data_IF_608334854005
#
_entry.id   IF_608334854005
#
_cell.length_a   1.000
_cell.length_b   1.000
_cell.length_c   1.000
_cell.angle_alpha   90.00
_cell.angle_beta   90.00
_cell.angle_gamma   90.00
#
_symmetry.space_group_name_H-M   'P 1'
#
loop_
_entity.id
_entity.type
_entity.pdbx_description
1 polymer ?
#
# COMPACT_ATOMS: atom_id res chain seq x y z
N UNK A 1 -17.24 1.58 -26.90
CA UNK A 1 -17.49 1.06 -26.17
C UNK A 1 -17.02 -0.38 -25.28
N UNK A 2 -17.63 -1.19 -26.35
CA UNK A 2 -17.64 -2.44 -25.79
C UNK A 2 -15.94 -2.88 -25.16
N UNK A 3 -15.14 -2.39 -25.87
CA UNK A 3 -13.56 -2.60 -25.91
C UNK A 3 -13.12 -2.64 -24.37
N UNK A 4 -14.11 -1.11 -23.59
CA UNK A 4 -13.83 -0.50 -22.49
C UNK A 4 -14.31 -1.76 -20.87
N UNK A 5 -15.17 -1.89 -21.52
CA UNK A 5 -15.90 -2.83 -20.49
C UNK A 5 -15.40 -4.05 -20.41
N UNK A 6 -14.72 -4.89 -21.36
CA UNK A 6 -14.13 -6.25 -21.51
C UNK A 6 -12.70 -6.19 -21.00
N UNK A 7 -11.91 -4.68 -20.66
CA UNK A 7 -10.88 -4.59 -20.15
C UNK A 7 -11.28 -3.97 -18.48
N UNK A 8 -12.26 -3.79 -17.59
CA UNK A 8 -12.86 -3.73 -16.65
C UNK A 8 -13.31 -5.26 -15.77
N UNK A 9 -14.10 -5.60 -16.98
CA UNK A 9 -14.58 -6.92 -16.85
C UNK A 9 -13.45 -8.15 -16.44
N UNK A 10 -12.15 -7.80 -17.72
CA UNK A 10 -11.16 -8.96 -17.14
C UNK A 10 -10.18 -8.36 -15.36
N UNK A 11 -9.90 -7.01 -15.04
CA UNK A 11 -9.70 -6.62 -14.12
C UNK A 11 -10.61 -7.42 -13.17
N UNK A 12 -11.87 -7.40 -12.89
CA UNK A 12 -12.72 -7.65 -12.10
C UNK A 12 -12.67 -9.04 -11.49
N UNK A 13 -12.64 -9.50 -12.83
CA UNK A 13 -12.39 -11.18 -12.72
C UNK A 13 -10.75 -11.61 -12.06
N UNK A 14 -9.90 -10.47 -11.83
CA UNK A 14 -8.52 -11.17 -11.43
C UNK A 14 -8.67 -11.22 -9.55
N UNK A 15 -9.99 -10.31 -8.96
CA UNK A 15 -10.28 -10.14 -7.52
C UNK A 15 -9.10 -9.15 -6.99
N UNK A 16 -7.98 -8.89 -7.96
CA UNK A 16 -7.23 -7.77 -7.10
C UNK A 16 -7.55 -6.67 -6.85
N UNK A 17 -8.25 -5.77 -7.19
CA UNK A 17 -8.63 -4.53 -6.93
C UNK A 17 -9.67 -4.50 -5.89
N UNK A 18 -10.38 -5.89 -5.88
CA UNK A 18 -11.28 -6.07 -4.45
C UNK A 18 -10.24 -6.37 -3.41
N UNK A 19 -9.35 -7.43 -3.41
CA UNK A 19 -8.60 -7.62 -2.37
C UNK A 19 -7.99 -6.55 -1.43
N UNK A 20 -7.28 -5.57 -2.74
CA UNK A 20 -6.65 -4.30 -2.23
C UNK A 20 -7.57 -3.47 -1.55
N UNK A 21 -9.13 -3.29 -1.73
CA UNK A 21 -10.07 -2.48 -1.55
C UNK A 21 -9.75 -2.99 0.40
N UNK A 22 -10.46 -4.50 0.33
CA UNK A 22 -10.51 -5.31 1.70
C UNK A 22 -9.61 -5.49 2.30
N UNK A 23 -7.93 -4.32 1.89
CA UNK A 23 -7.20 -5.06 2.51
C UNK A 23 -7.00 -6.53 2.85
N UNK A 24 -7.24 -7.09 2.05
CA UNK A 24 -6.50 -8.70 2.13
C UNK A 24 -5.19 -8.88 2.05
N UNK A 25 -4.73 -8.62 3.00
CA UNK A 25 -2.79 -9.14 2.55
C UNK A 25 -3.07 -10.40 2.10
N UNK A 26 -3.68 -11.98 2.39
CA UNK A 26 -3.47 -13.23 2.56
C UNK A 26 -3.70 -13.20 1.09
N UNK A 27 -5.08 -12.64 0.79
CA UNK A 27 -5.26 -13.25 -0.70
C UNK A 27 -4.68 -12.40 -1.38
N UNK A 28 -4.32 -10.97 -1.33
CA UNK A 28 -4.05 -10.30 -2.69
C UNK A 28 -2.43 -10.84 -3.03
N UNK A 29 -1.56 -11.35 -1.62
CA UNK A 29 -0.15 -11.65 -1.76
C UNK A 29 0.18 -13.57 -2.28
N UNK A 30 -1.12 -14.13 -2.35
CA UNK A 30 -1.16 -15.70 -2.66
C UNK A 30 -2.40 -15.11 -4.09
N UNK A 31 -2.48 -14.23 -4.75
CA UNK A 31 -3.10 -13.85 -6.05
C UNK A 31 -2.45 -14.49 -7.31
N UNK A 32 -1.99 -14.92 -8.14
CA UNK A 32 -0.94 -15.20 -9.19
C UNK A 32 -1.04 -13.67 -10.09
N UNK A 33 -2.14 -13.09 -10.34
CA UNK A 33 -1.99 -11.38 -11.36
C UNK A 33 -1.55 -10.68 -10.14
N UNK A 34 -1.35 -10.92 -8.81
CA UNK A 34 -0.47 -9.85 -8.09
C UNK A 34 0.85 -9.88 -8.00
N UNK A 35 0.97 -11.28 -7.73
CA UNK A 35 2.43 -11.79 -6.75
C UNK A 35 3.29 -11.94 -7.78
N UNK A 36 3.29 -12.22 -9.17
CA UNK A 36 3.63 -12.69 -10.57
C UNK A 36 4.34 -11.04 -11.02
N UNK A 37 3.89 -10.17 -11.09
CA UNK A 37 4.02 -8.88 -11.36
C UNK A 37 4.73 -8.51 -10.40
N UNK A 38 4.49 -8.70 -8.96
CA UNK A 38 5.49 -7.65 -7.93
C UNK A 38 6.29 -8.73 -7.67
N UNK A 39 6.74 -9.90 -7.61
CA UNK A 39 7.84 -10.40 -7.27
C UNK A 39 8.80 -10.28 -8.93
N UNK A 40 8.37 -10.29 -9.80
CA UNK A 40 9.11 -9.16 -10.96
C UNK A 40 9.85 -8.34 -10.56
N UNK A 41 8.75 -7.24 -10.36
CA UNK A 41 9.54 -5.84 -10.05
C UNK A 41 10.05 -5.96 -8.99
N UNK A 42 9.97 -6.30 -8.00
CA UNK A 42 10.86 -6.09 -6.93
C UNK A 42 12.49 -7.39 -7.09
N UNK A 43 12.36 -8.14 -7.60
CA UNK A 43 13.35 -9.03 -8.22
C UNK A 43 14.15 -7.82 -9.62
N UNK A 44 13.50 -7.31 -10.24
CA UNK A 44 14.17 -6.37 -10.67
C UNK A 44 14.99 -5.03 -10.21
N UNK A 45 14.63 -4.78 -9.54
CA UNK A 45 14.88 -3.74 -8.50
C UNK A 45 15.84 -4.14 -7.85
N UNK A 46 16.02 -5.56 -7.30
CA UNK A 46 17.41 -6.08 -6.87
C UNK A 46 18.45 -6.00 -7.43
N UNK A 47 17.83 -6.17 -8.80
CA UNK A 47 19.11 -6.87 -9.78
C UNK A 47 19.49 -5.45 -9.62
N UNK A 48 19.00 -3.60 -9.67
CA UNK A 48 20.03 -2.92 -9.51
C UNK A 48 20.08 -2.32 -8.75
N UNK A 49 20.01 -3.00 -7.72
CA UNK A 49 20.54 -2.51 -6.39
C UNK A 49 19.88 -1.18 -6.10
N UNK A 50 18.85 -1.11 -6.14
CA UNK A 50 17.64 -0.25 -6.30
C UNK A 50 16.89 -0.31 -4.23
N UNK A 51 17.55 -0.26 -3.85
CA UNK A 51 17.02 -1.26 -1.87
C UNK A 51 16.46 0.48 -1.72
N UNK A 52 16.47 1.27 -1.72
CA UNK A 52 15.43 2.51 -1.64
C UNK A 52 14.22 2.66 -1.83
N UNK A 53 13.96 2.06 -3.00
CA UNK A 53 12.91 1.85 -4.05
C UNK A 53 11.72 1.05 -3.33
N UNK A 54 12.86 -0.20 -3.19
CA UNK A 54 11.99 -1.32 -2.23
C UNK A 54 11.60 -1.28 -0.87
N UNK A 55 12.78 -0.46 -0.38
CA UNK A 55 12.06 -0.28 1.19
C UNK A 55 10.72 0.88 0.94
N UNK A 56 11.01 1.70 0.17
CA UNK A 56 9.70 2.38 0.19
C UNK A 56 8.24 1.77 -0.36
N UNK A 57 8.49 0.77 -1.38
CA UNK A 57 7.15 -0.05 -1.43
C UNK A 57 6.78 -1.00 -0.14
N UNK A 58 7.82 -1.23 0.13
CA UNK A 58 7.33 -1.66 1.58
C UNK A 58 6.79 -1.49 2.88
N UNK A 59 7.12 -0.05 3.25
CA UNK A 59 6.71 1.21 3.62
C UNK A 59 5.33 1.21 3.28
N UNK A 60 5.26 1.16 1.29
CA UNK A 60 3.18 1.71 1.48
C UNK A 60 2.33 0.88 1.21
N UNK A 61 2.97 -0.71 1.21
CA UNK A 61 2.12 -2.11 2.00
C UNK A 61 2.08 -2.01 2.87
N UNK A 62 3.01 -1.51 3.86
CA UNK A 62 2.83 -1.40 5.53
C UNK A 62 1.51 -0.35 5.77
N UNK A 63 2.09 0.76 5.31
CA UNK A 63 1.10 1.95 5.30
C UNK A 63 -0.57 0.94 4.61
N UNK A 64 -0.59 0.55 3.98
CA UNK A 64 -1.86 -0.03 3.42
C UNK A 64 -2.51 -1.10 3.91
N UNK A 65 -1.68 -1.80 4.74
CA UNK A 65 -2.16 -2.94 5.75
C UNK A 65 -3.12 -2.33 7.01
N UNK A 66 -2.03 -1.37 7.40
CA UNK A 66 -2.43 -0.43 8.96
C UNK A 66 -3.79 0.10 8.43
N UNK A 67 -4.17 0.66 6.82
CA UNK A 67 -4.91 1.56 6.73
C UNK A 67 -6.88 0.03 6.86
N UNK A 68 -6.14 -1.04 6.87
CA UNK A 68 -7.59 -2.23 6.98
C UNK A 68 -7.81 -2.89 8.40
N UNK A 69 -7.02 -2.08 9.35
CA UNK A 69 -7.20 -2.27 10.72
C UNK A 69 -8.78 -2.00 11.18
N UNK A 70 -8.82 -2.68 12.29
CA UNK A 70 -9.95 -2.14 13.07
C UNK A 70 -9.92 -0.88 13.79
N UNK A 71 -8.49 -0.51 14.13
CA UNK A 71 -8.39 0.70 14.75
C UNK A 71 -8.50 1.78 14.17
N UNK A 72 -8.40 1.20 12.40
CA UNK A 72 -8.39 2.90 11.65
C UNK A 72 -9.85 2.91 11.49
N UNK A 73 -10.91 1.27 11.37
CA UNK A 73 -12.47 1.66 11.70
C UNK A 73 -12.89 2.89 12.96
N UNK A 74 -12.30 2.26 13.69
CA UNK A 74 -12.64 3.06 15.29
C UNK A 74 -12.06 4.53 15.21
N UNK A 75 -11.52 5.24 14.41
CA UNK A 75 -11.67 6.69 14.13
C UNK A 75 -12.65 7.68 13.97
N UNK A 76 -13.44 6.80 13.43
CA UNK A 76 -15.21 7.67 13.36
C UNK A 76 -15.85 6.91 14.18
N UNK A 77 -16.67 7.76 15.29
CA UNK A 77 -17.77 7.34 15.58
C UNK A 77 -18.47 8.25 16.10
N UNK A 78 -19.95 7.72 15.69
CA UNK A 78 -20.89 8.93 15.53
C UNK A 78 -21.06 9.91 14.32
N UNK A 79 -19.94 9.12 13.49
CA UNK A 79 -19.88 9.91 12.65
C UNK A 79 -18.79 11.72 12.73
N UNK A 80 -18.30 11.73 13.66
CA UNK A 80 -17.19 12.45 14.02
C UNK A 80 -15.88 11.48 14.17
N UNK A 81 -14.87 12.35 13.94
CA UNK A 81 -13.77 12.13 13.80
C UNK A 81 -13.05 12.14 15.03
N UNK A 82 -12.65 11.34 15.64
CA UNK A 82 -11.69 11.14 17.09
C UNK A 82 -10.47 12.13 17.04
N UNK A 83 -10.45 12.66 17.12
CA UNK A 83 -8.95 13.60 17.38
C UNK A 83 -7.92 13.00 17.84
N UNK A 84 -8.32 12.53 19.16
CA UNK A 84 -7.42 11.93 20.66
C UNK A 84 -6.59 11.18 19.73
N UNK A 85 -8.05 9.98 18.54
CA UNK A 85 -7.06 8.60 17.57
C UNK A 85 -6.33 8.84 16.59
N UNK A 86 -7.16 10.02 15.93
CA UNK A 86 -6.22 10.02 14.34
C UNK A 86 -4.56 10.86 14.85
N UNK A 87 -4.42 11.59 16.17
CA UNK A 87 -3.60 12.26 16.29
C UNK A 87 -2.28 11.02 16.43
N UNK A 88 -2.18 9.55 17.21
CA UNK A 88 -1.45 8.81 16.56
C UNK A 88 -0.69 8.52 15.04
N UNK A 89 -2.03 8.60 14.52
CA UNK A 89 -1.63 7.78 13.24
C UNK A 89 -1.20 9.40 12.64
N UNK A 90 -2.09 10.72 12.30
CA UNK A 90 -0.83 11.53 11.96
C UNK A 90 0.21 11.94 12.31
N UNK A 91 0.80 11.63 13.38
CA UNK A 91 2.01 11.20 13.96
C UNK A 91 3.46 10.47 13.54
N UNK A 92 2.33 9.02 13.27
CA UNK A 92 3.29 8.37 12.71
C UNK A 92 3.25 8.44 11.43
N UNK A 93 2.48 8.64 10.66
CA UNK A 93 2.58 9.51 9.08
C UNK A 93 3.94 10.26 8.84
N UNK A 94 4.03 11.59 10.06
CA UNK A 94 4.89 12.58 9.81
C UNK A 94 6.21 11.71 9.98
N UNK A 95 6.45 10.78 10.76
CA UNK A 95 7.67 9.79 11.09
C UNK A 95 7.90 9.25 9.64
N UNK A 96 6.90 8.69 8.95
CA UNK A 96 7.26 7.81 7.98
C UNK A 96 7.30 8.81 6.77
N UNK A 97 6.88 9.83 6.67
CA UNK A 97 7.20 11.10 5.91
C UNK A 97 8.58 11.58 5.57
N UNK A 98 9.15 11.74 7.38
CA UNK A 98 10.11 12.23 7.69
C UNK A 98 11.43 10.73 7.43
N UNK A 99 11.51 10.02 7.36
CA UNK A 99 12.49 8.66 7.24
C UNK A 99 12.23 8.53 5.53
N UNK A 100 11.29 8.44 4.69
CA UNK A 100 11.29 9.05 3.66
C UNK A 100 11.94 9.76 2.77
N UNK A 101 12.09 10.99 3.68
CA UNK A 101 12.43 12.45 2.83
C UNK A 101 14.50 12.24 3.22
N UNK A 102 14.24 11.71 4.47
CA UNK A 102 15.90 11.58 4.80
C UNK A 102 16.31 10.13 3.58
N UNK A 103 16.25 9.49 3.54
CA UNK A 103 16.47 8.43 2.67
C UNK A 103 16.36 9.16 0.96
N UNK A 104 15.74 9.81 0.47
CA UNK A 104 16.10 10.43 -0.49
C UNK A 104 17.48 11.62 -0.87
N UNK A 105 16.85 12.51 0.65
CA UNK A 105 17.97 13.95 0.72
C UNK A 105 19.00 14.05 2.23
N UNK A 106 18.73 13.30 2.47
CA UNK A 106 19.71 13.25 4.10
C UNK A 106 21.23 12.24 3.79
N UNK A 107 20.65 11.30 2.61
CA UNK A 107 22.12 10.89 2.27
C UNK A 107 22.50 11.59 0.49
N UNK A 108 22.57 12.62 0.82
CA UNK A 108 23.90 13.50 -0.34
C UNK A 108 24.94 12.14 -0.86
N UNK A 109 24.98 11.53 -1.49
CA UNK A 109 26.53 11.36 -1.77
C UNK A 109 27.52 12.54 -2.39
#
# INVERSE_FOLDING_TARGET
>A
MDSFAKIVDFIHSTQVLQQFKDVDVVGLFTNPWFLVPFICLIGYMLYKQDFREIIVIFIGFGCWHISGTEYMNSLIVNNEIQLAKVLPVVFGAACILGLIIYMYFGRSD
#
